data_IF_250700189306
#
_entry.id   IF_250700189306
#
_cell.length_a   1.000
_cell.length_b   1.000
_cell.length_c   1.000
_cell.angle_alpha   90.00
_cell.angle_beta   90.00
_cell.angle_gamma   90.00
#
_symmetry.space_group_name_H-M   'P 1'
#
loop_
_entity.id
_entity.type
_entity.pdbx_description
1 polymer ?
#
# COMPACT_ATOMS: atom_id res chain seq x y z
N UNK A 1 10.83 29.20 -25.47
CA UNK A 1 11.26 28.22 -25.59
C UNK A 1 11.33 27.92 -23.63
N UNK A 2 10.05 27.01 -23.23
CA UNK A 2 9.38 26.77 -21.83
C UNK A 2 8.80 25.20 -21.26
N UNK A 3 9.27 23.92 -22.22
CA UNK A 3 8.82 23.21 -22.22
C UNK A 3 9.16 21.70 -21.90
N UNK A 4 11.03 21.83 -22.02
CA UNK A 4 12.14 20.81 -21.35
C UNK A 4 11.80 20.32 -20.24
N UNK A 5 12.18 21.24 -19.53
CA UNK A 5 12.06 21.12 -17.86
C UNK A 5 10.97 20.45 -17.52
N UNK A 6 9.70 20.76 -17.63
CA UNK A 6 8.50 20.31 -17.14
C UNK A 6 8.24 19.12 -17.54
N UNK A 7 9.15 18.34 -18.68
CA UNK A 7 8.69 17.30 -19.68
C UNK A 7 9.61 16.32 -18.40
N UNK A 8 10.40 16.43 -18.72
CA UNK A 8 11.58 15.47 -17.36
C UNK A 8 11.20 15.64 -16.08
N UNK A 9 10.63 16.61 -15.19
CA UNK A 9 9.81 16.30 -13.97
C UNK A 9 8.78 15.56 -14.19
N UNK A 10 7.94 15.85 -15.10
CA UNK A 10 6.92 15.04 -15.02
C UNK A 10 7.10 13.44 -15.20
N UNK A 11 8.04 13.18 -16.35
CA UNK A 11 8.30 11.86 -16.70
C UNK A 11 9.09 11.26 -15.64
N UNK A 12 10.30 12.00 -14.88
CA UNK A 12 10.84 11.45 -13.82
C UNK A 12 10.03 11.05 -12.54
N UNK A 13 9.15 11.77 -12.41
CA UNK A 13 8.16 11.53 -11.44
C UNK A 13 7.27 10.23 -11.74
N UNK A 14 7.04 9.84 -13.06
CA UNK A 14 5.92 8.80 -13.90
C UNK A 14 6.93 7.20 -13.07
N UNK A 15 8.00 7.64 -14.02
CA UNK A 15 9.13 6.65 -13.84
C UNK A 15 9.45 6.08 -12.45
N UNK A 16 9.23 7.28 -11.34
CA UNK A 16 10.09 6.66 -10.16
C UNK A 16 8.87 5.98 -9.32
N UNK A 17 7.82 6.48 -10.18
CA UNK A 17 6.23 5.78 -9.31
C UNK A 17 6.36 4.67 -9.84
N UNK A 18 6.65 4.48 -10.86
CA UNK A 18 6.96 2.86 -11.32
C UNK A 18 7.63 2.04 -10.76
N UNK A 19 8.98 2.54 -11.30
CA UNK A 19 9.71 1.25 -10.23
C UNK A 19 9.53 1.34 -8.70
N UNK A 20 9.47 2.46 -7.87
CA UNK A 20 8.31 1.90 -6.39
C UNK A 20 7.90 0.35 -6.76
N UNK A 21 7.24 0.21 -7.50
CA UNK A 21 5.56 -0.72 -7.52
C UNK A 21 6.41 -2.22 -7.19
N UNK A 22 7.83 -2.23 -8.18
CA UNK A 22 8.19 -3.76 -8.81
C UNK A 22 9.11 -4.54 -7.91
N UNK A 23 9.53 -3.79 -6.51
CA UNK A 23 10.37 -4.00 -5.58
C UNK A 23 9.90 -5.35 -4.71
N UNK A 24 8.67 -4.99 -3.92
CA UNK A 24 7.94 -6.04 -3.09
C UNK A 24 6.69 -5.62 -2.99
N UNK A 25 6.17 -6.97 -3.89
CA UNK A 25 4.87 -6.49 -4.66
C UNK A 25 3.46 -7.18 -3.67
N UNK A 26 3.70 -7.89 -2.45
CA UNK A 26 2.79 -8.02 -1.53
C UNK A 26 2.52 -6.83 -0.54
N UNK A 27 3.42 -5.78 0.33
CA UNK A 27 3.29 -5.07 1.01
C UNK A 27 2.88 -3.71 0.01
N UNK A 28 2.98 -3.44 -0.99
CA UNK A 28 2.87 -2.53 -2.21
C UNK A 28 1.58 -2.59 -2.45
N UNK A 29 1.31 -4.07 -3.00
CA UNK A 29 -0.52 -4.35 -2.66
C UNK A 29 -1.15 -3.70 -1.37
N UNK A 30 -0.78 -3.16 -0.35
CA UNK A 30 -1.08 -3.28 0.80
C UNK A 30 -1.36 -1.79 1.13
N UNK A 31 -0.41 -1.28 0.44
CA UNK A 31 -0.16 0.25 1.02
C UNK A 31 -0.86 0.57 -0.17
N UNK A 32 -1.11 0.06 -1.57
CA UNK A 32 -2.50 0.61 -2.80
C UNK A 32 -3.62 0.62 -1.84
N UNK A 33 -3.92 -0.72 -1.46
CA UNK A 33 -5.09 -0.71 -0.85
C UNK A 33 -5.62 0.26 0.25
N UNK A 34 -4.74 0.64 1.32
CA UNK A 34 -4.34 1.95 2.74
C UNK A 34 -4.43 3.42 1.59
N UNK A 35 -4.15 3.05 0.26
CA UNK A 35 -4.42 4.55 -0.53
C UNK A 35 -5.58 4.51 -1.09
N UNK A 36 -6.56 3.36 -2.04
CA UNK A 36 -7.58 3.74 -2.26
C UNK A 36 -8.74 3.74 -1.19
N UNK A 37 -8.31 3.28 0.05
CA UNK A 37 -9.43 3.68 1.22
C UNK A 37 -9.29 5.07 1.73
N UNK A 38 -8.02 5.45 1.43
CA UNK A 38 -8.47 7.11 1.54
C UNK A 38 -8.98 7.96 0.65
N UNK A 39 -9.28 7.24 -0.55
CA UNK A 39 -10.09 8.00 -1.70
C UNK A 39 -11.33 8.31 -1.42
N UNK A 40 -12.16 7.57 -0.11
CA UNK A 40 -12.86 7.54 0.45
C UNK A 40 -13.28 8.89 1.33
N UNK A 41 -12.79 8.99 1.76
CA UNK A 41 -12.51 10.35 2.60
C UNK A 41 -10.82 11.05 2.51
N UNK A 42 -11.00 12.72 2.96
CA UNK A 42 -10.52 13.73 2.72
C UNK A 42 -9.68 13.65 3.87
N UNK A 43 -9.53 12.26 4.53
CA UNK A 43 -8.80 12.30 6.25
C UNK A 43 -7.64 11.05 6.00
N UNK A 44 -6.73 11.28 6.55
CA UNK A 44 -5.80 10.36 7.01
C UNK A 44 -6.60 9.05 7.43
N UNK A 45 -6.32 8.03 6.94
CA UNK A 45 -7.15 6.40 7.66
C UNK A 45 -5.65 5.57 7.67
N UNK A 46 -5.49 5.18 9.08
CA UNK A 46 -5.25 4.14 9.66
C UNK A 46 -5.72 2.99 9.37
N UNK A 47 -4.86 1.72 9.15
CA UNK A 47 -4.87 0.39 8.93
C UNK A 47 -4.36 -0.39 9.39
N UNK A 48 -4.81 -1.05 9.96
CA UNK A 48 -3.99 -2.46 11.24
C UNK A 48 -5.15 -3.40 10.91
N UNK A 49 -4.14 -4.94 11.09
CA UNK A 49 -4.73 -6.30 10.58
C UNK A 49 -3.64 -6.58 11.21
N UNK A 50 -3.97 -7.89 12.08
CA UNK A 50 -3.33 -9.15 12.82
C UNK A 50 -3.94 -10.65 12.08
N UNK A 51 -2.97 -11.37 11.75
CA UNK A 51 -3.67 -12.59 10.99
C UNK A 51 -2.83 -13.41 11.61
N UNK A 52 -3.05 -14.56 11.89
CA UNK A 52 -2.89 -15.72 12.07
C UNK A 52 -3.17 -17.35 11.48
N UNK A 53 -1.96 -17.86 11.02
CA UNK A 53 -2.51 -19.33 10.71
C UNK A 53 -1.86 -20.47 11.72
N UNK A 54 -2.61 -21.34 11.38
CA UNK A 54 -1.64 -22.69 11.77
C UNK A 54 -1.92 -23.85 11.05
N UNK A 55 -1.01 -24.73 11.13
CA UNK A 55 -1.30 -25.66 9.67
C UNK A 55 -1.13 -27.20 10.51
N UNK A 56 -1.75 -28.61 10.59
CA UNK A 56 -1.28 -29.47 10.69
C UNK A 56 -2.37 -29.33 12.33
N UNK A 57 -2.32 -30.46 13.10
CA UNK A 57 -2.42 -31.18 14.85
C UNK A 57 -1.68 -31.53 15.53
N UNK A 58 -0.65 -30.32 15.50
CA UNK A 58 0.66 -29.76 16.44
C UNK A 58 0.97 -28.26 16.29
N UNK A 59 1.39 -28.14 17.58
CA UNK A 59 1.40 -26.79 17.99
C UNK A 59 2.72 -26.12 17.56
N UNK A 60 3.65 -27.34 17.00
CA UNK A 60 4.64 -26.80 16.08
C UNK A 60 4.50 -25.91 15.05
N UNK A 61 3.70 -25.83 14.64
CA UNK A 61 3.56 -25.49 13.20
C UNK A 61 1.93 -24.05 13.20
N UNK A 62 2.64 -22.65 13.65
CA UNK A 62 1.97 -22.03 13.52
C UNK A 62 2.75 -20.61 12.92
N UNK A 63 2.26 -19.57 12.15
CA UNK A 63 2.45 -18.17 11.72
C UNK A 63 1.63 -17.13 12.69
N UNK A 64 2.09 -16.27 12.68
CA UNK A 64 1.23 -15.21 13.23
C UNK A 64 2.21 -13.74 12.86
N UNK A 65 1.34 -12.43 12.08
CA UNK A 65 2.32 -11.71 12.05
C UNK A 65 0.88 -10.32 11.19
N UNK A 66 1.44 -8.95 11.95
CA UNK A 66 0.85 -7.95 12.02
C UNK A 66 1.61 -7.14 10.90
N UNK A 67 0.20 -6.13 10.47
CA UNK A 67 0.80 -5.07 9.40
C UNK A 67 -0.12 -3.99 10.06
N UNK A 68 0.67 -2.79 9.69
CA UNK A 68 -0.03 -1.15 9.77
C UNK A 68 -0.30 -0.49 8.92
N UNK A 69 -0.80 0.35 8.30
CA UNK A 69 -0.56 1.22 7.30
C UNK A 69 -1.60 2.16 7.34
N UNK A 70 -1.31 2.99 6.28
CA UNK A 70 -1.97 4.79 6.39
C UNK A 70 -2.03 5.24 5.34
N UNK A 71 -3.14 5.43 5.40
CA UNK A 71 -3.50 6.42 3.53
C UNK A 71 -4.32 7.81 3.90
N UNK A 72 -3.77 8.63 2.88
CA UNK A 72 -4.39 9.93 2.82
C UNK A 72 -4.85 10.40 1.34
N UNK A 73 -5.63 10.92 1.29
CA UNK A 73 -6.10 11.66 0.07
C UNK A 73 -5.46 13.12 0.08
N UNK A 74 -4.52 13.41 -1.15
CA UNK A 74 -3.71 14.16 -1.72
C UNK A 74 -4.22 15.15 -2.34
N UNK A 75 -5.36 15.36 -3.18
CA UNK A 75 -5.69 15.71 -4.00
C UNK A 75 -7.16 15.35 -4.66
N UNK A 76 -7.68 16.06 -4.60
CA UNK A 76 -9.30 15.87 -5.45
C UNK A 76 -9.78 17.36 -6.12
N UNK A 77 -10.04 16.81 -7.87
CA UNK A 77 -10.43 17.80 -8.63
C UNK A 77 -11.89 18.78 -8.08
N UNK A 78 -11.41 19.84 -8.68
CA UNK A 78 -12.92 20.90 -8.09
C UNK A 78 -14.30 20.32 -8.43
N UNK A 79 -14.56 19.68 -9.94
CA UNK A 79 -15.51 18.43 -10.57
C UNK A 79 -15.81 17.79 -9.28
N UNK A 80 -15.05 17.03 -8.32
CA UNK A 80 -15.50 16.02 -7.77
C UNK A 80 -15.02 14.85 -8.28
N UNK A 81 -14.76 14.66 -9.39
CA UNK A 81 -14.67 13.37 -10.51
C UNK A 81 -13.12 12.55 -10.08
N UNK A 82 -12.37 13.18 -10.10
CA UNK A 82 -10.86 12.78 -10.22
C UNK A 82 -10.57 12.85 -8.66
N UNK A 83 -9.87 11.88 -7.65
CA UNK A 83 -9.21 11.80 -6.60
C UNK A 83 -8.14 11.18 -6.48
N UNK A 84 -6.97 11.87 -6.16
CA UNK A 84 -5.85 11.34 -5.46
C UNK A 84 -4.86 10.78 -4.15
N UNK A 85 -4.48 9.69 -4.14
CA UNK A 85 -4.05 9.51 -2.41
C UNK A 85 -3.24 8.49 -2.60
N UNK A 86 -2.52 8.93 -1.26
CA UNK A 86 -1.02 8.11 -1.20
C UNK A 86 -1.16 7.13 0.03
N UNK A 87 -0.49 5.92 0.23
CA UNK A 87 -0.68 5.11 1.30
C UNK A 87 0.86 4.09 1.15
N UNK A 88 1.16 3.77 2.98
CA UNK A 88 2.18 3.22 3.19
C UNK A 88 1.72 2.17 4.25
N UNK A 89 2.61 1.35 4.42
CA UNK A 89 2.57 -0.08 4.78
C UNK A 89 3.88 -0.28 6.01
N UNK A 90 3.66 -0.94 7.25
CA UNK A 90 4.38 -1.91 7.53
C UNK A 90 4.49 -3.25 8.01
N UNK A 91 4.77 -4.23 7.98
CA UNK A 91 4.48 -5.20 8.28
C UNK A 91 5.39 -6.54 8.68
N UNK A 92 4.84 -7.42 9.51
CA UNK A 92 6.03 -8.23 9.84
C UNK A 92 5.20 -9.63 10.18
N UNK A 93 6.03 -10.86 10.27
CA UNK A 93 5.42 -12.18 10.08
C UNK A 93 6.31 -13.22 10.90
N UNK A 94 6.11 -13.91 11.84
CA UNK A 94 6.61 -14.47 12.99
C UNK A 94 6.21 -15.93 13.15
N UNK A 95 6.58 -16.81 13.04
CA UNK A 95 5.69 -18.50 13.10
C UNK A 95 7.04 -19.37 13.83
N UNK A 96 6.42 -20.90 13.74
CA UNK A 96 7.15 -21.77 13.89
C UNK A 96 7.10 -22.55 12.76
N UNK A 97 7.69 -23.49 11.99
CA UNK A 97 7.27 -23.94 11.50
C UNK A 97 8.78 -25.75 11.68
N UNK A 98 8.20 -26.44 11.65
CA UNK A 98 8.32 -28.29 12.20
C UNK A 98 9.22 -27.79 13.64
N UNK A 99 8.92 -27.37 14.03
CA UNK A 99 9.77 -26.74 15.39
C UNK A 99 10.47 -25.60 15.57
N UNK A 100 11.38 -25.07 14.49
CA UNK A 100 12.47 -23.72 14.61
C UNK A 100 11.38 -22.44 14.03
N UNK A 101 11.63 -21.54 14.81
CA UNK A 101 11.45 -20.22 14.90
C UNK A 101 11.61 -19.65 13.54
N UNK A 102 10.94 -19.04 12.89
CA UNK A 102 11.34 -18.37 11.61
C UNK A 102 10.53 -17.16 11.90
N UNK A 103 11.51 -15.87 11.92
CA UNK A 103 10.94 -14.44 12.08
C UNK A 103 11.67 -13.66 10.33
N UNK A 104 10.30 -13.32 9.64
CA UNK A 104 10.19 -12.55 8.33
C UNK A 104 11.14 -11.00 8.89
N UNK A 105 11.67 -10.93 7.71
CA UNK A 105 12.07 -9.53 7.75
C UNK A 105 11.05 -8.28 7.91
N UNK A 106 11.03 -7.53 8.09
CA UNK A 106 10.25 -6.69 7.94
C UNK A 106 9.64 -5.76 6.73
N UNK A 107 8.31 -6.07 6.35
CA UNK A 107 8.09 -5.33 5.01
C UNK A 107 7.33 -3.99 4.88
N UNK A 108 8.21 -3.30 4.02
CA UNK A 108 7.47 -2.09 3.75
C UNK A 108 7.26 -1.75 2.74
N UNK A 109 5.80 -1.15 2.33
CA UNK A 109 5.34 -0.97 0.79
C UNK A 109 4.84 0.30 0.96
N UNK A 110 4.74 0.94 0.00
CA UNK A 110 3.88 2.22 -0.75
C UNK A 110 3.45 2.07 -1.63
N UNK A 111 2.50 3.18 -1.83
CA UNK A 111 1.44 2.65 -2.75
C UNK A 111 0.94 3.90 -3.19
N UNK A 112 0.33 4.26 -4.24
CA UNK A 112 -0.71 5.35 -5.22
C UNK A 112 -1.83 5.41 -5.59
N UNK A 113 -3.10 5.92 -5.30
CA UNK A 113 -4.20 5.57 -6.13
C UNK A 113 -4.91 6.72 -6.75
N UNK A 114 -5.53 6.31 -7.61
CA UNK A 114 -6.32 7.30 -8.57
C UNK A 114 -7.70 6.50 -8.59
N UNK A 115 -8.60 7.85 -8.30
CA UNK A 115 -9.60 7.09 -9.10
C UNK A 115 -10.43 8.51 -9.53
N UNK A 116 -11.34 7.67 -10.66
CA UNK A 116 -12.47 8.69 -11.47
C UNK A 116 -13.89 8.15 -11.48
N UNK A 117 -14.94 9.01 -11.12
CA UNK A 117 -16.09 8.94 -10.63
C UNK A 117 -17.27 9.18 -12.08
N UNK A 118 -17.55 8.46 -12.81
CA UNK A 118 -18.52 8.58 -13.42
C UNK A 118 -19.75 9.24 -12.89
N UNK A 119 -20.10 10.54 -13.62
CA UNK A 119 -21.38 10.89 -13.23
C UNK A 119 -21.92 10.03 -13.93
N UNK A 120 -23.25 9.53 -13.03
CA UNK A 120 -24.79 9.47 -13.43
C UNK A 120 -25.52 10.60 -14.53
N UNK A 121 -25.55 9.91 -15.64
CA UNK A 121 -26.22 10.85 -16.89
C UNK A 121 -28.11 10.31 -16.01
#
# INVERSE_FOLDING_TARGET
MLSFHKFIFTFGIIIALIVITTAAPQSNNLAMQNAMRSLDSARFKPNWNINGSGSGNNGRNWGAGGNVGVGTKVWQSPNGRHDVGVGANYGQQFGRSQGQSWHSRPDVGFGAAYRYKFGRR
#
